data_IF_534470261669
#
_entry.id   IF_534470261669
#
_cell.length_a   1.000
_cell.length_b   1.000
_cell.length_c   1.000
_cell.angle_alpha   90.00
_cell.angle_beta   90.00
_cell.angle_gamma   90.00
#
_symmetry.space_group_name_H-M   'P 1'
#
loop_
_entity.id
_entity.type
_entity.pdbx_description
1 polymer ?
#
# COMPACT_ATOMS: atom_id res chain seq x y z
N UNK A 1 -5.20 33.84 14.98
CA UNK A 1 -5.32 33.58 13.25
C UNK A 1 -4.54 32.55 12.77
N UNK A 2 -3.01 33.08 12.97
CA UNK A 2 -2.17 32.44 11.82
C UNK A 2 -1.39 31.02 12.27
N UNK A 3 -2.04 30.25 13.21
CA UNK A 3 -1.84 29.17 13.99
C UNK A 3 -3.05 28.18 13.09
N UNK A 4 -3.99 28.71 13.13
CA UNK A 4 -4.99 28.19 11.98
C UNK A 4 -4.78 27.83 10.93
N UNK A 5 -4.38 28.77 10.32
CA UNK A 5 -4.04 28.81 9.10
C UNK A 5 -2.85 27.54 8.47
N UNK A 6 -1.99 27.83 9.09
CA UNK A 6 -0.69 26.57 9.23
C UNK A 6 -0.72 24.64 9.41
N UNK A 7 -2.39 24.90 10.24
CA UNK A 7 -2.64 23.42 10.57
C UNK A 7 -3.36 23.04 9.15
N UNK A 8 -4.23 23.97 8.30
CA UNK A 8 -5.32 23.26 7.26
C UNK A 8 -4.30 23.53 5.91
N UNK A 9 -3.35 24.06 5.88
CA UNK A 9 -2.14 23.49 5.05
C UNK A 9 -1.31 22.24 4.69
N UNK A 10 -0.98 21.63 6.42
CA UNK A 10 -0.64 20.37 6.48
C UNK A 10 -1.56 19.46 6.81
N UNK A 11 -2.78 20.01 6.33
CA UNK A 11 -4.00 18.85 7.11
C UNK A 11 -4.44 18.09 5.90
N UNK A 12 -3.48 16.90 4.75
CA UNK A 12 -3.55 16.05 3.84
C UNK A 12 -2.70 15.43 3.10
N UNK A 13 -1.49 15.68 4.13
CA UNK A 13 -0.52 14.62 3.24
C UNK A 13 -0.81 13.67 4.49
N UNK A 14 -1.80 12.86 4.11
CA UNK A 14 -1.67 11.57 4.46
C UNK A 14 -0.72 10.50 3.96
N UNK A 15 0.74 10.80 4.10
CA UNK A 15 1.71 9.70 3.67
C UNK A 15 1.40 8.14 3.82
N UNK A 16 0.65 8.08 2.73
CA UNK A 16 -0.03 6.18 2.31
C UNK A 16 1.47 5.25 2.81
N UNK A 17 1.67 4.69 3.82
CA UNK A 17 2.44 3.63 4.34
C UNK A 17 1.99 2.48 3.50
N UNK A 18 3.08 2.36 2.51
CA UNK A 18 3.31 0.78 1.91
C UNK A 18 4.04 -0.14 2.53
N UNK A 19 3.76 -1.15 2.82
CA UNK A 19 4.88 -2.34 3.47
C UNK A 19 4.17 -2.93 4.77
N UNK A 20 4.82 -3.34 5.51
CA UNK A 20 4.08 -4.36 6.61
C UNK A 20 3.57 -4.06 7.68
N UNK A 21 4.24 -2.75 7.86
CA UNK A 21 3.22 -2.08 9.38
C UNK A 21 1.46 -1.92 8.76
N UNK A 22 1.24 -1.27 7.21
CA UNK A 22 0.31 -0.73 6.49
C UNK A 22 -0.60 -2.83 6.28
N UNK A 23 0.23 -3.36 6.21
CA UNK A 23 -0.41 -5.04 6.30
C UNK A 23 -0.65 -5.37 7.73
N UNK A 24 0.01 -5.13 9.18
CA UNK A 24 -0.11 -5.86 10.07
C UNK A 24 -1.93 -4.89 10.34
N UNK A 25 -1.47 -3.50 9.95
CA UNK A 25 -3.12 -3.25 10.12
C UNK A 25 -4.45 -3.44 9.21
N UNK A 26 -3.84 -3.73 8.45
CA UNK A 26 -4.85 -4.17 7.32
C UNK A 26 -5.11 -5.61 7.49
N UNK A 27 -4.50 -6.52 8.20
CA UNK A 27 -5.09 -8.07 8.60
C UNK A 27 -5.85 -7.98 10.06
N UNK A 28 -5.14 -6.30 10.74
CA UNK A 28 -5.45 -6.44 12.02
C UNK A 28 -4.78 -7.47 13.24
N UNK A 29 -5.26 -7.22 14.64
CA UNK A 29 -4.57 -8.07 15.68
C UNK A 29 -5.49 -8.66 15.88
N UNK A 30 -5.86 -9.46 16.50
CA UNK A 30 -6.08 -10.50 17.44
C UNK A 30 -5.12 -11.79 18.61
N UNK A 31 -5.35 -10.68 19.71
CA UNK A 31 -4.58 -11.81 20.20
C UNK A 31 -4.46 -12.73 21.00
N UNK A 32 -6.13 -13.34 21.12
CA UNK A 32 -6.54 -14.39 21.33
C UNK A 32 -6.88 -15.28 19.96
N UNK A 33 -7.61 -16.23 20.32
CA UNK A 33 -8.22 -17.11 18.88
C UNK A 33 -10.02 -16.12 18.56
N UNK A 34 -9.71 -16.05 17.45
CA UNK A 34 -10.85 -15.83 17.15
C UNK A 34 -11.21 -16.41 15.60
N UNK A 35 -13.01 -16.65 14.95
CA UNK A 35 -13.03 -17.30 13.63
C UNK A 35 -13.26 -15.62 12.61
N UNK A 36 -12.16 -15.67 11.49
CA UNK A 36 -12.29 -14.92 9.91
C UNK A 36 -13.89 -14.83 9.95
N UNK A 37 -14.26 -14.27 8.86
CA UNK A 37 -15.13 -14.16 8.05
C UNK A 37 -15.39 -15.06 7.90
N UNK A 38 -15.01 -15.99 7.09
CA UNK A 38 -15.10 -16.92 6.54
C UNK A 38 -15.45 -18.48 7.38
N UNK A 39 -15.46 -18.31 8.95
CA UNK A 39 -15.21 -19.49 10.09
C UNK A 39 -13.76 -20.13 10.20
N UNK A 40 -12.80 -19.45 9.90
CA UNK A 40 -11.77 -20.33 10.14
C UNK A 40 -10.72 -19.48 11.35
N UNK A 41 -10.27 -20.35 12.18
CA UNK A 41 -9.90 -20.22 13.62
C UNK A 41 -8.28 -19.20 13.21
N UNK A 42 -8.45 -17.75 13.76
CA UNK A 42 -7.25 -16.76 13.64
C UNK A 42 -6.50 -16.73 14.84
N UNK A 43 -5.84 -16.72 15.27
CA UNK A 43 -4.70 -15.71 16.00
C UNK A 43 -3.38 -14.69 15.46
N UNK A 44 -3.37 -13.37 16.66
CA UNK A 44 -1.60 -12.72 15.92
C UNK A 44 -2.29 -11.83 15.15
N UNK A 45 -1.66 -11.80 13.69
CA UNK A 45 -2.01 -10.73 13.24
C UNK A 45 -2.09 -12.06 11.52
N UNK A 46 -3.24 -12.30 11.33
CA UNK A 46 -3.46 -12.76 10.32
C UNK A 46 -3.23 -14.44 10.11
N UNK A 47 -2.94 -15.11 11.29
CA UNK A 47 -2.25 -16.32 11.53
C UNK A 47 -3.36 -17.14 11.86
N UNK A 48 -3.06 -18.34 10.57
CA UNK A 48 -4.50 -19.43 10.55
C UNK A 48 -4.39 -20.16 10.81
N UNK A 49 -4.89 -20.84 11.90
CA UNK A 49 -4.47 -21.91 13.19
C UNK A 49 -4.51 -23.13 12.53
N UNK A 50 -5.32 -23.64 10.82
CA UNK A 50 -5.67 -24.62 10.43
C UNK A 50 -4.17 -25.13 9.64
N UNK A 51 -3.26 -24.41 9.18
CA UNK A 51 -1.56 -24.61 9.15
C UNK A 51 -1.27 -25.57 9.84
N UNK A 52 -0.73 -26.64 8.73
CA UNK A 52 0.64 -27.84 9.38
C UNK A 52 1.32 -27.47 10.35
N UNK A 53 2.27 -26.16 10.31
CA UNK A 53 3.20 -26.04 11.19
C UNK A 53 2.06 -25.27 13.13
N UNK A 54 1.23 -25.36 12.75
CA UNK A 54 0.14 -24.62 13.64
C UNK A 54 0.40 -25.24 15.31
N UNK A 55 0.73 -26.31 15.34
CA UNK A 55 0.93 -26.90 17.06
C UNK A 55 2.91 -26.67 17.15
N UNK A 56 3.65 -26.48 16.32
CA UNK A 56 4.89 -26.13 16.34
C UNK A 56 5.03 -24.78 16.94
N UNK A 57 4.09 -23.93 16.03
CA UNK A 57 4.19 -22.51 16.21
C UNK A 57 3.26 -21.97 17.47
N UNK A 58 2.50 -22.36 18.01
CA UNK A 58 1.99 -22.37 19.26
C UNK A 58 3.04 -22.34 20.40
N UNK A 59 3.35 -23.79 20.59
CA UNK A 59 4.27 -24.71 21.49
C UNK A 59 5.71 -23.86 21.47
N UNK A 60 6.02 -23.13 20.45
CA UNK A 60 7.28 -21.99 21.01
C UNK A 60 7.13 -20.71 21.49
N UNK A 61 5.73 -20.67 22.09
CA UNK A 61 5.05 -19.52 22.87
C UNK A 61 4.52 -20.02 23.80
N UNK A 62 4.89 -21.61 24.27
CA UNK A 62 4.14 -22.16 25.87
C UNK A 62 2.36 -21.89 25.37
N UNK A 63 2.00 -21.95 24.16
CA UNK A 63 0.47 -22.34 24.11
C UNK A 63 0.04 -23.46 23.49
N UNK A 64 -0.54 -24.11 23.84
CA UNK A 64 -0.79 -25.55 23.07
C UNK A 64 -1.91 -25.25 22.22
N UNK A 65 -1.89 -25.78 20.65
CA UNK A 65 -2.65 -26.07 20.15
C UNK A 65 -4.44 -26.13 20.17
N UNK A 66 -4.43 -27.23 20.94
CA UNK A 66 -6.03 -27.71 21.42
C UNK A 66 -6.08 -26.60 22.29
N UNK A 67 -6.10 -26.47 23.07
CA UNK A 67 -6.22 -25.09 24.01
C UNK A 67 -6.74 -23.20 23.66
N UNK A 68 -5.64 -23.24 22.03
CA UNK A 68 -6.27 -21.67 21.81
C UNK A 68 -7.06 -22.07 20.74
N UNK A 69 -7.73 -23.61 20.51
CA UNK A 69 -8.91 -23.53 19.80
C UNK A 69 -10.04 -23.70 20.44
N UNK A 70 -9.59 -24.14 21.23
CA UNK A 70 -10.79 -24.24 22.60
C UNK A 70 -11.35 -22.83 22.72
N UNK A 71 -10.05 -21.92 23.27
CA UNK A 71 -10.55 -20.57 23.40
C UNK A 71 -11.62 -20.05 21.93
N UNK A 72 -11.18 -20.39 20.76
CA UNK A 72 -11.90 -20.19 19.65
C UNK A 72 -13.46 -20.35 19.98
N UNK A 73 -13.45 -21.90 20.25
CA UNK A 73 -14.97 -22.61 19.99
C UNK A 73 -15.74 -21.94 21.00
N UNK A 74 -15.39 -21.82 22.21
CA UNK A 74 -16.30 -21.14 23.49
C UNK A 74 -16.38 -19.56 23.69
N UNK A 75 -15.97 -18.89 22.33
CA UNK A 75 -15.33 -17.44 22.56
C UNK A 75 -14.82 -17.50 23.87
N UNK A 76 -13.60 -17.79 24.20
CA UNK A 76 -13.28 -17.35 25.73
C UNK A 76 -11.76 -16.89 25.11
N UNK A 77 -10.82 -16.04 26.16
CA UNK A 77 -9.39 -15.35 25.98
C UNK A 77 -8.47 -15.78 26.81
N UNK A 78 -8.37 -17.25 27.32
CA UNK A 78 -8.03 -17.41 28.32
C UNK A 78 -6.53 -17.83 27.65
N UNK A 79 -6.13 -17.83 26.80
CA UNK A 79 -4.87 -18.45 25.77
C UNK A 79 -4.37 -17.66 24.81
N UNK A 80 -4.22 -16.27 25.20
CA UNK A 80 -3.89 -15.54 23.98
C UNK A 80 -1.86 -15.31 24.08
N UNK A 81 -1.82 -14.56 22.98
CA UNK A 81 -0.33 -14.16 22.53
C UNK A 81 -0.30 -12.77 22.78
N UNK A 82 1.31 -12.56 23.17
CA UNK A 82 1.28 -11.15 23.29
C UNK A 82 1.69 -10.57 22.24
N UNK A 83 1.82 -9.08 22.35
CA UNK A 83 2.15 -7.87 20.70
C UNK A 83 3.16 -8.79 20.18
N UNK A 84 4.71 -8.92 21.08
CA UNK A 84 5.82 -9.16 20.50
C UNK A 84 5.72 -10.03 19.69
N UNK A 85 5.03 -11.53 20.49
CA UNK A 85 4.68 -12.56 19.76
C UNK A 85 3.89 -12.83 18.29
N UNK A 86 2.87 -12.23 18.57
CA UNK A 86 1.68 -11.74 17.53
C UNK A 86 3.16 -11.04 16.06
N UNK A 87 3.80 -9.95 16.46
CA UNK A 87 4.39 -9.41 15.53
C UNK A 87 5.08 -10.52 14.84
N UNK A 88 6.08 -10.72 15.71
CA UNK A 88 6.88 -11.75 15.55
C UNK A 88 6.62 -13.13 14.57
N UNK A 89 5.85 -13.58 14.60
CA UNK A 89 4.48 -14.61 13.81
C UNK A 89 4.87 -13.99 12.53
N UNK A 90 4.00 -12.86 12.45
CA UNK A 90 3.65 -11.96 11.60
C UNK A 90 4.90 -11.75 10.54
N UNK A 91 5.73 -11.54 11.20
CA UNK A 91 7.12 -11.06 10.18
C UNK A 91 7.71 -12.68 9.82
N UNK A 92 7.66 -14.12 10.31
CA UNK A 92 8.71 -14.49 9.70
C UNK A 92 8.04 -15.62 9.34
N UNK A 93 6.55 -16.13 9.35
CA UNK A 93 5.57 -16.32 8.63
C UNK A 93 4.71 -16.04 7.85
N UNK A 94 3.59 -15.27 8.02
CA UNK A 94 2.66 -14.77 7.39
C UNK A 94 2.63 -13.58 6.89
N UNK A 95 3.74 -12.55 6.88
CA UNK A 95 4.42 -11.62 5.99
C UNK A 95 5.63 -12.28 5.10
N UNK A 96 6.15 -13.12 5.45
CA UNK A 96 7.57 -14.03 4.81
C UNK A 96 6.54 -14.85 3.20
N UNK A 97 5.65 -15.51 4.10
CA UNK A 97 5.21 -16.30 2.77
C UNK A 97 3.92 -15.55 1.72
N UNK A 98 3.79 -13.95 2.22
CA UNK A 98 2.88 -13.49 1.67
C UNK A 98 4.45 -12.71 0.36
N UNK A 99 4.84 -12.56 0.74
CA UNK A 99 6.55 -11.74 0.19
C UNK A 99 6.43 -12.56 -0.76
N UNK A 100 6.78 -14.47 -0.35
CA UNK A 100 7.32 -15.32 -1.54
C UNK A 100 6.24 -15.61 -2.67
N UNK A 101 4.97 -15.14 -2.04
CA UNK A 101 4.01 -15.40 -3.37
C UNK A 101 3.97 -14.25 -4.02
N UNK A 102 3.89 -12.88 -3.46
CA UNK A 102 4.19 -11.71 -4.40
C UNK A 102 5.10 -11.50 -5.64
N UNK A 103 6.17 -12.16 -5.31
CA UNK A 103 7.59 -11.94 -5.78
C UNK A 103 7.42 -13.09 -6.86
N UNK A 104 6.94 -14.21 -7.01
CA UNK A 104 6.30 -15.36 -7.62
C UNK A 104 5.25 -15.17 -8.89
N UNK A 105 4.43 -13.65 -8.24
CA UNK A 105 3.22 -13.76 -8.74
C UNK A 105 4.05 -12.49 -10.26
N UNK A 106 4.51 -11.25 -9.28
CA UNK A 106 5.31 -10.71 -10.67
C UNK A 106 6.69 -9.95 -9.55
N UNK A 107 7.94 -10.24 -10.13
CA UNK A 107 9.17 -9.95 -9.47
C UNK A 107 9.73 -8.60 -9.80
N UNK A 108 10.61 -8.29 -9.23
CA UNK A 108 11.40 -6.72 -9.36
C UNK A 108 10.07 -5.51 -9.85
N UNK A 109 9.31 -5.31 -8.43
CA UNK A 109 8.35 -4.07 -8.79
C UNK A 109 8.86 -3.18 -7.42
N UNK A 110 8.68 -2.07 -8.07
CA UNK A 110 9.39 -0.73 -7.03
C UNK A 110 9.04 -1.23 -5.80
N UNK A 111 9.37 -0.73 -4.36
CA UNK A 111 9.05 -1.39 -3.16
C UNK A 111 7.49 -1.13 -2.95
N UNK A 112 6.99 0.56 -3.09
CA UNK A 112 5.40 0.36 -2.84
C UNK A 112 4.81 -0.30 -3.52
N UNK A 113 4.79 -0.10 -4.87
CA UNK A 113 3.87 -1.31 -5.74
C UNK A 113 4.15 -2.87 -4.93
N UNK A 114 5.56 -3.11 -4.82
CA UNK A 114 5.57 -4.79 -4.26
C UNK A 114 4.90 -4.87 -3.00
N UNK A 115 5.13 -3.90 -2.19
CA UNK A 115 4.14 -3.73 -1.35
C UNK A 115 3.16 -4.00 -0.62
N UNK A 116 2.06 -3.46 -1.98
CA UNK A 116 0.64 -3.25 -1.67
C UNK A 116 0.34 -4.87 -2.60
N UNK A 117 0.89 -5.33 -3.27
CA UNK A 117 0.92 -6.80 -4.15
C UNK A 117 1.07 -8.14 -2.73
N UNK A 118 2.17 -7.62 -2.43
CA UNK A 118 2.17 -8.31 -0.38
C UNK A 118 1.11 -8.43 0.13
N UNK A 119 0.18 -7.21 0.02
CA UNK A 119 -0.72 -6.77 1.28
C UNK A 119 -2.04 -7.66 0.49
N UNK A 120 -2.00 -7.79 -0.74
CA UNK A 120 -3.59 -8.57 -0.98
C UNK A 120 -3.27 -9.93 -1.10
N UNK A 121 -1.48 -10.23 -1.10
CA UNK A 121 -0.91 -12.12 -1.03
C UNK A 121 -1.06 -12.36 0.64
N UNK A 122 -1.10 -11.19 1.32
CA UNK A 122 -1.57 -11.58 2.76
C UNK A 122 -3.04 -12.12 3.26
N UNK A 123 -3.86 -12.03 2.70
CA UNK A 123 -5.44 -12.51 2.51
C UNK A 123 -5.19 -13.36 2.20
N UNK A 124 -4.88 -13.99 0.44
CA UNK A 124 -4.79 -15.21 0.17
C UNK A 124 -3.47 -15.40 -1.46
N UNK A 125 -2.64 -15.95 -1.36
CA UNK A 125 -1.60 -15.92 -2.41
C UNK A 125 -2.41 -16.88 -3.48
N UNK A 126 -3.69 -17.63 -3.21
CA UNK A 126 -4.38 -18.33 -4.28
C UNK A 126 -5.36 -16.97 -5.14
N UNK A 127 -6.09 -16.30 -4.34
CA UNK A 127 -6.36 -15.29 -4.46
C UNK A 127 -5.97 -14.46 -5.54
N UNK A 128 -4.39 -13.85 -5.05
CA UNK A 128 -3.79 -13.00 -5.69
C UNK A 128 -3.49 -13.77 -7.47
N UNK A 129 -3.38 -14.77 -7.73
CA UNK A 129 -3.26 -15.49 -8.76
C UNK A 129 -4.68 -15.04 -9.98
N UNK A 130 -5.77 -15.09 -9.23
CA UNK A 130 -6.34 -14.85 -10.70
C UNK A 130 -6.57 -13.48 -11.10
N UNK A 131 -5.59 -12.57 -10.75
CA UNK A 131 -5.80 -11.31 -11.03
C UNK A 131 -4.86 -11.34 -12.48
N UNK A 132 -5.21 -11.96 -13.42
CA UNK A 132 -4.96 -11.83 -14.43
C UNK A 132 -4.06 -10.50 -15.21
N UNK A 133 -5.28 -9.26 -14.97
CA UNK A 133 -5.17 -8.61 -15.69
C UNK A 133 -4.28 -7.73 -15.26
N UNK A 134 -4.60 -7.38 -13.75
CA UNK A 134 -3.43 -6.61 -13.07
C UNK A 134 -2.14 -7.39 -13.27
N UNK A 135 -2.00 -8.31 -13.23
CA UNK A 135 -0.55 -8.84 -13.83
C UNK A 135 -0.12 -8.92 -14.93
N UNK A 136 -0.69 -8.25 -15.83
CA UNK A 136 -0.62 -8.25 -17.34
C UNK A 136 -0.03 -6.54 -17.29
N UNK A 137 -0.88 -5.48 -16.59
CA UNK A 137 -0.62 -3.74 -16.51
C UNK A 137 0.80 -3.73 -15.86
N UNK A 138 1.03 -4.54 -14.63
CA UNK A 138 1.84 -4.28 -13.49
C UNK A 138 3.14 -5.24 -13.93
N UNK A 139 3.26 -5.94 -15.22
CA UNK A 139 4.39 -6.48 -16.13
C UNK A 139 4.45 -5.34 -17.32
N UNK A 140 3.71 -4.80 -17.41
CA UNK A 140 4.03 -3.48 -18.71
C UNK A 140 4.48 -2.32 -17.45
N UNK A 141 4.32 -2.12 -16.51
CA UNK A 141 4.55 -1.17 -15.58
C UNK A 141 3.54 -0.36 -15.87
N UNK A 142 1.87 -0.57 -16.12
CA UNK A 142 0.71 0.43 -16.46
C UNK A 142 0.28 0.50 -15.29
N UNK A 143 0.60 1.06 -14.18
CA UNK A 143 0.52 1.49 -12.43
C UNK A 143 -1.19 1.67 -12.68
N UNK A 144 -1.57 3.09 -13.51
CA UNK A 144 -2.84 2.99 -13.68
C UNK A 144 -3.52 1.90 -13.88
N UNK A 145 -3.97 1.38 -14.58
CA UNK A 145 -4.32 0.21 -15.11
C UNK A 145 -4.76 -1.21 -13.96
N UNK A 146 -3.30 -0.98 -13.18
CA UNK A 146 -2.77 -2.36 -12.33
C UNK A 146 -3.68 -1.79 -10.89
N UNK A 147 -3.69 -0.74 -10.69
CA UNK A 147 -4.35 -0.08 -9.75
C UNK A 147 -6.17 -0.25 -10.01
N UNK A 148 -7.37 0.10 -11.02
CA UNK A 148 -8.19 0.27 -11.26
C UNK A 148 -8.61 -0.95 -11.35
N UNK A 149 -7.52 -2.30 -12.36
CA UNK A 149 -7.96 -3.52 -11.95
C UNK A 149 -7.60 -4.32 -10.76
N UNK A 150 -7.25 -4.01 -9.39
CA UNK A 150 -7.67 -3.87 -7.69
C UNK A 150 -8.80 -3.67 -7.65
N UNK A 151 -8.78 -2.46 -7.64
CA UNK A 151 -10.21 -1.73 -7.33
C UNK A 151 -11.53 -2.30 -8.24
N UNK A 152 -11.30 -2.74 -8.84
CA UNK A 152 -12.69 -3.30 -9.80
C UNK A 152 -12.99 -4.77 -9.25
N UNK A 153 -12.22 -5.12 -8.26
CA UNK A 153 -11.54 -7.02 -8.13
C UNK A 153 -12.66 -7.12 -7.00
N UNK A 154 -13.62 -8.49 -6.80
CA UNK A 154 -13.87 -9.11 -6.15
C UNK A 154 -13.08 -9.02 -4.46
N UNK A 155 -12.17 -8.93 -4.61
CA UNK A 155 -11.19 -8.71 -3.28
C UNK A 155 -11.63 -7.54 -2.44
N UNK A 156 -11.41 -6.08 -3.56
CA UNK A 156 -11.72 -4.82 -3.06
C UNK A 156 -13.42 -5.15 -2.23
N UNK A 157 -14.23 -5.45 -2.55
CA UNK A 157 -15.30 -5.60 -1.91
C UNK A 157 -15.33 -6.29 -1.20
N UNK A 158 -14.59 -7.30 -0.91
CA UNK A 158 -14.37 -7.99 0.82
C UNK A 158 -13.89 -7.55 1.34
N UNK A 159 -12.16 -6.36 1.27
CA UNK A 159 -11.08 -6.15 2.33
C UNK A 159 -11.80 -4.84 3.15
N UNK A 160 -13.00 -4.49 3.17
CA UNK A 160 -13.30 -2.86 3.09
C UNK A 160 -12.95 -1.67 2.60
N UNK A 161 -13.51 -0.55 2.02
CA UNK A 161 -13.11 0.29 0.77
C UNK A 161 -11.74 0.79 1.77
N UNK A 162 -11.43 0.80 2.73
CA UNK A 162 -10.21 1.47 2.91
C UNK A 162 -9.08 0.73 2.55
N UNK A 163 -8.72 0.12 3.44
CA UNK A 163 -7.66 -1.09 2.84
C UNK A 163 -7.38 -0.90 1.57
N UNK A 164 -8.40 -1.32 0.19
CA UNK A 164 -8.63 -1.53 -1.04
C UNK A 164 -8.04 0.40 -1.38
N UNK A 165 -8.52 1.24 -1.15
CA UNK A 165 -8.25 2.55 -0.84
C UNK A 165 -6.66 2.65 -0.75
N UNK A 166 -6.04 2.13 0.40
CA UNK A 166 -4.57 2.13 0.68
C UNK A 166 -3.51 1.57 -0.77
N UNK A 167 -4.19 -0.11 -0.89
CA UNK A 167 -3.48 -0.25 -1.79
C UNK A 167 -3.44 -0.05 -3.16
N UNK A 168 -4.86 0.08 -3.27
CA UNK A 168 -4.42 1.13 -5.05
C UNK A 168 -3.81 2.58 -4.90
N UNK A 169 -3.90 3.20 -3.80
CA UNK A 169 -2.42 4.23 -3.86
C UNK A 169 -1.31 3.97 -3.78
N UNK A 170 -1.22 2.99 -3.60
CA UNK A 170 0.16 2.31 -3.34
C UNK A 170 0.93 1.56 -4.67
N UNK A 171 -0.17 1.35 -5.38
CA UNK A 171 0.00 0.72 -6.75
C UNK A 171 0.15 2.05 -7.55
N UNK A 172 -0.89 2.93 -7.80
CA UNK A 172 -1.24 4.17 -8.90
C UNK A 172 0.07 4.88 -8.76
N UNK A 173 0.38 5.68 -7.45
CA UNK A 173 1.27 6.90 -7.68
C UNK A 173 3.08 6.27 -7.56
N UNK A 174 3.50 7.44 -8.24
CA UNK A 174 4.97 6.84 -8.62
C UNK A 174 5.80 7.21 -7.38
N UNK A 175 6.79 6.48 -7.39
CA UNK A 175 7.86 6.59 -5.84
C UNK A 175 8.71 7.72 -6.05
N UNK A 176 8.96 8.14 -7.31
CA UNK A 176 9.14 9.35 -6.81
C UNK A 176 8.83 10.85 -6.31
N UNK A 177 7.29 10.88 -6.71
CA UNK A 177 6.51 11.71 -5.59
C UNK A 177 7.06 11.70 -4.11
N UNK A 178 7.57 10.56 -4.14
CA UNK A 178 7.77 10.01 -2.24
C UNK A 178 9.31 10.95 -2.02
N UNK A 179 10.15 10.75 -2.42
CA UNK A 179 11.26 10.91 -2.43
C UNK A 179 11.30 12.63 -2.78
N UNK A 180 10.83 12.89 -3.56
CA UNK A 180 10.76 14.45 -3.82
C UNK A 180 10.47 15.05 -2.44
N UNK A 181 8.88 15.02 -2.26
CA UNK A 181 8.41 15.54 -1.32
C UNK A 181 9.17 15.24 0.51
N UNK A 182 9.99 13.98 0.49
CA UNK A 182 10.52 14.01 1.88
C UNK A 182 11.97 15.06 1.83
N UNK A 183 12.52 14.84 0.51
CA UNK A 183 13.53 15.35 0.66
C UNK A 183 13.11 17.04 0.78
N UNK A 184 12.31 17.64 0.40
CA UNK A 184 11.60 18.98 0.50
C UNK A 184 10.97 19.50 2.12
N UNK A 185 10.50 18.33 2.75
CA UNK A 185 9.77 18.33 3.82
C UNK A 185 11.32 18.45 4.86
N UNK A 186 12.35 17.79 4.83
CA UNK A 186 13.76 17.89 5.57
C UNK A 186 14.68 19.42 4.87
N UNK A 187 14.22 19.66 4.05
CA UNK A 187 15.31 21.04 3.80
C UNK A 187 14.01 21.80 4.24
N UNK A 188 12.79 22.04 4.42
CA UNK A 188 11.90 22.54 4.74
C UNK A 188 11.99 23.01 6.47
N UNK A 189 12.27 21.62 7.09
CA UNK A 189 11.98 21.86 8.75
C UNK A 189 14.10 22.16 8.92
N UNK A 190 14.58 21.68 7.49
CA UNK A 190 16.37 22.13 8.39
C UNK A 190 16.46 23.67 8.35
N UNK A 191 15.40 24.59 7.46
CA UNK A 191 15.19 25.74 7.33
C UNK A 191 14.87 26.46 8.40
N UNK A 192 13.33 26.05 9.07
CA UNK A 192 12.79 26.61 9.73
C UNK A 192 13.55 26.21 11.52
N UNK A 193 14.58 25.33 11.24
CA UNK A 193 15.07 25.00 12.50
C UNK A 193 16.44 25.67 12.77
N UNK A 194 17.08 26.43 11.42
CA UNK A 194 18.05 27.48 11.37
C UNK A 194 17.30 28.64 11.70
N UNK A 195 16.01 29.45 11.80
CA UNK A 195 15.61 29.99 11.62
C UNK A 195 14.78 30.23 13.08
N UNK A 196 14.93 29.62 13.59
CA UNK A 196 14.05 29.14 15.28
C UNK A 196 15.52 29.60 15.81
N UNK A 197 16.51 29.18 15.70
CA UNK A 197 17.89 29.51 16.34
C UNK A 197 18.15 30.80 15.95
N UNK A 198 18.17 31.52 15.23
CA UNK A 198 18.42 33.08 15.10
C UNK A 198 17.20 33.79 15.40
N UNK A 199 16.02 32.99 16.03
CA UNK A 199 15.66 33.88 16.99
C UNK A 199 15.18 34.50 18.14
N UNK A 200 16.69 34.55 18.52
CA UNK A 200 17.31 35.15 19.96
C UNK A 200 18.08 36.92 19.30
N UNK A 201 17.80 37.12 17.84
CA UNK A 201 18.09 38.20 17.47
C UNK A 201 17.29 39.40 16.95
N UNK A 202 16.09 39.08 16.31
CA UNK A 202 14.94 39.96 14.99
C UNK A 202 13.71 40.19 16.56
N UNK A 203 13.56 41.50 15.67
CA UNK A 203 12.05 42.11 16.38
C UNK A 203 11.21 41.81 15.86
N UNK A 204 9.59 42.01 16.23
CA UNK A 204 8.49 41.15 16.30
C UNK A 204 8.19 41.50 14.57
N UNK A 205 8.39 42.60 14.03
CA UNK A 205 8.07 43.08 12.84
C UNK A 205 8.82 42.13 11.79
N UNK A 206 10.09 41.74 11.79
CA UNK A 206 11.08 41.06 10.97
C UNK A 206 10.67 39.51 10.84
N UNK A 207 9.93 39.25 12.17
CA UNK A 207 8.94 37.61 12.29
C UNK A 207 8.01 37.68 11.51
N UNK A 208 7.21 38.66 10.95
CA UNK A 208 6.09 38.82 10.07
C UNK A 208 6.04 38.37 8.73
N UNK A 209 7.60 39.38 8.56
CA UNK A 209 7.59 39.43 6.95
C UNK A 209 8.16 37.51 6.76
N UNK A 210 9.14 37.26 7.33
CA UNK A 210 9.28 35.79 7.20
C UNK A 210 8.41 34.88 7.18
N UNK A 211 6.91 34.71 7.83
CA UNK A 211 6.10 33.87 7.72
C UNK A 211 5.49 34.58 6.95
N UNK A 212 5.25 35.68 6.25
CA UNK A 212 4.78 35.82 5.23
C UNK A 212 5.85 35.27 3.80
N UNK A 213 6.62 35.80 3.90
CA UNK A 213 7.51 35.14 2.88
C UNK A 213 7.29 33.17 2.37
N UNK A 214 7.40 32.97 4.00
CA UNK A 214 7.29 31.25 4.10
C UNK A 214 5.72 30.72 2.94
N UNK A 215 5.05 31.79 3.72
CA UNK A 215 3.88 31.12 3.43
C UNK A 215 3.56 31.74 1.54
N UNK A 216 3.78 32.72 0.92
CA UNK A 216 4.49 33.14 -0.49
C UNK A 216 5.30 31.83 -1.35
N UNK A 217 6.32 31.08 -0.66
CA UNK A 217 6.40 30.35 -1.02
C UNK A 217 5.88 28.64 -1.27
N UNK A 218 5.34 28.80 0.27
CA UNK A 218 4.36 27.25 0.15
C UNK A 218 3.57 27.81 -0.78
N UNK A 219 3.08 28.90 -1.28
CA UNK A 219 1.85 28.70 -2.29
C UNK A 219 2.30 28.92 -3.66
N UNK A 220 3.53 29.39 -4.00
CA UNK A 220 4.43 29.16 -5.40
C UNK A 220 4.68 27.57 -5.74
N UNK A 221 5.00 27.01 -4.61
CA UNK A 221 5.07 25.39 -4.79
C UNK A 221 4.09 24.86 -5.06
N UNK A 222 2.49 24.99 -4.29
CA UNK A 222 1.89 24.82 -4.52
C UNK A 222 1.18 24.71 -5.86
N UNK A 223 1.31 25.51 -6.47
CA UNK A 223 0.59 26.15 -7.97
C UNK A 223 1.91 25.45 -8.55
N UNK A 224 3.20 25.40 -8.78
CA UNK A 224 3.93 24.70 -9.70
C UNK A 224 3.51 23.13 -9.48
N UNK A 225 3.63 22.41 -8.60
CA UNK A 225 3.33 21.16 -8.57
C UNK A 225 1.50 21.04 -9.00
N UNK A 226 0.91 21.85 -8.85
CA UNK A 226 -0.90 21.87 -9.82
C UNK A 226 -0.49 21.71 -10.95
N UNK A 227 0.71 22.42 -11.70
CA UNK A 227 0.57 22.73 -13.05
C UNK A 227 1.70 21.21 -13.67
N UNK A 228 2.71 20.92 -12.91
CA UNK A 228 3.01 19.66 -12.92
C UNK A 228 2.20 18.18 -13.02
N UNK A 229 1.14 18.01 -12.29
CA UNK A 229 0.32 16.92 -12.30
C UNK A 229 -0.06 16.97 -13.65
N UNK A 230 -0.81 18.48 -13.63
CA UNK A 230 -1.31 18.47 -14.95
C UNK A 230 -0.58 18.35 -16.35
N UNK A 231 0.76 18.14 -16.65
CA UNK A 231 1.33 18.27 -17.84
C UNK A 231 1.68 16.58 -17.72
N UNK A 232 1.95 15.58 -16.69
CA UNK A 232 2.11 14.45 -16.64
C UNK A 232 0.61 13.57 -17.31
N UNK A 233 -0.23 14.17 -17.04
CA UNK A 233 -1.95 13.76 -17.69
C UNK A 233 -1.86 14.18 -18.89
N UNK A 234 -1.25 14.92 -19.38
CA UNK A 234 -1.19 15.00 -20.68
C UNK A 234 -0.47 14.60 -21.53
N UNK A 235 0.78 14.30 -20.87
CA UNK A 235 1.89 13.44 -22.03
C UNK A 235 1.52 11.69 -21.98
N UNK A 236 0.86 11.53 -20.88
CA UNK A 236 -0.08 10.09 -20.68
C UNK A 236 -0.90 9.84 -22.00
N UNK A 237 -1.60 11.20 -21.96
CA UNK A 237 -2.72 10.94 -23.33
C UNK A 237 -2.38 11.22 -24.93
N UNK A 238 -1.13 11.49 -25.28
CA UNK A 238 -0.11 11.88 -25.77
C UNK A 238 0.50 10.52 -26.58
N UNK A 239 0.76 9.55 -25.53
CA UNK A 239 1.24 8.32 -25.56
C UNK A 239 0.36 7.17 -25.89
N UNK A 240 -0.98 7.37 -25.56
CA UNK A 240 -2.14 5.89 -25.70
C UNK A 240 -2.52 6.91 -27.20
N UNK A 241 -2.28 8.03 -27.42
CA UNK A 241 -2.75 7.93 -28.82
C UNK A 241 -2.07 7.38 -29.78
N UNK A 242 -0.35 7.61 -29.67
CA UNK A 242 0.71 6.97 -30.41
C UNK A 242 0.62 5.17 -30.69
N UNK A 243 0.06 4.61 -29.23
CA UNK A 243 -0.23 3.05 -29.42
C UNK A 243 -1.42 2.18 -30.34
N UNK A 244 -2.36 3.33 -30.52
CA UNK A 244 -3.29 3.39 -30.73
C UNK A 244 -2.81 3.11 -32.78
N UNK A 245 -2.49 3.92 -33.18
CA UNK A 245 -1.92 4.17 -34.74
C UNK A 245 -1.09 3.13 -35.01
N UNK A 246 -0.65 2.35 -34.32
CA UNK A 246 0.10 1.05 -35.23
C UNK A 246 -0.59 -0.71 -34.77
N UNK A 247 -1.72 0.10 -35.11
CA UNK A 247 -2.61 -1.16 -35.44
C UNK A 247 -3.59 -1.55 -35.94
N UNK A 248 -3.36 -0.59 -37.50
CA UNK A 248 -4.45 -0.64 -38.10
C UNK A 248 -4.05 -1.39 -39.57
N UNK A 249 -2.79 -1.47 -39.98
CA UNK A 249 -2.41 -2.53 -41.17
C UNK A 249 -2.05 -3.86 -40.75
N UNK A 250 -3.31 -5.28 -40.82
CA UNK A 250 -2.85 -6.59 -40.86
C UNK A 250 -4.71 -6.52 -41.49
N UNK A 251 -4.36 -7.05 -42.84
CA UNK A 251 -5.62 -7.16 -43.75
C UNK A 251 -5.65 -8.72 -43.63
N UNK A 252 -6.68 -9.65 -43.74
CA UNK A 252 -6.46 -10.65 -43.49
C UNK A 252 -6.45 -11.68 -44.76
N UNK A 253 -5.20 -12.66 -44.90
CA UNK A 253 -5.26 -13.89 -45.95
C UNK A 253 -6.04 -14.98 -45.79
N UNK A 254 -7.20 -15.24 -46.30
CA UNK A 254 -7.97 -16.37 -46.29
C UNK A 254 -7.62 -17.68 -46.16
N UNK A 255 -8.23 -18.67 -45.18
CA UNK A 255 -9.03 -19.99 -46.14
C UNK A 255 -7.79 -20.50 -46.85
N UNK A 256 -7.34 -21.90 -46.05
CA UNK A 256 -7.53 -23.47 -46.93
C UNK A 256 -8.22 -24.47 -46.35
N UNK A 257 -9.50 -24.66 -46.86
CA UNK A 257 -9.73 -26.17 -46.64
C UNK A 257 -8.78 -27.37 -46.52
N UNK A 258 -8.54 -28.37 -45.29
CA UNK A 258 -8.08 -29.74 -46.07
C UNK A 258 -8.47 -31.16 -44.92
N UNK A 259 -10.03 -31.18 -45.39
CA UNK A 259 -10.49 -32.33 -44.82
C UNK A 259 -9.55 -33.43 -45.19
N UNK A 260 -8.81 -34.72 -44.61
CA UNK A 260 -8.74 -36.05 -45.00
C UNK A 260 -8.34 -36.96 -43.65
N UNK A 261 -9.44 -37.73 -43.16
CA UNK A 261 -8.77 -38.92 -42.70
C UNK A 261 -8.12 -39.07 -41.31
#
# INVERSE_FOLDING_TARGET
MLKILLFLVCARLTLTICGPKQTMINQGRQLCCRNDTNGVPTIGIGYKLTRDDSEIVMLTYNLTLSNVLSDCQRNTSKYCMTNDQAEEIFYKISYREATECADKYVSNLPPMKRNAIIDVAATSCRALNTFVKMKKALLMNNWTEAAEELQDSRWCSQVRRRRCTEDYECIRNDERYRSYYSMFIYRLISILSKLIRIRTKYTRLELIGLIIFIGLLLNIFSLHYFFQCSSLTNHEKSLSFISKSKDSNNNPISTIERSRK
#
